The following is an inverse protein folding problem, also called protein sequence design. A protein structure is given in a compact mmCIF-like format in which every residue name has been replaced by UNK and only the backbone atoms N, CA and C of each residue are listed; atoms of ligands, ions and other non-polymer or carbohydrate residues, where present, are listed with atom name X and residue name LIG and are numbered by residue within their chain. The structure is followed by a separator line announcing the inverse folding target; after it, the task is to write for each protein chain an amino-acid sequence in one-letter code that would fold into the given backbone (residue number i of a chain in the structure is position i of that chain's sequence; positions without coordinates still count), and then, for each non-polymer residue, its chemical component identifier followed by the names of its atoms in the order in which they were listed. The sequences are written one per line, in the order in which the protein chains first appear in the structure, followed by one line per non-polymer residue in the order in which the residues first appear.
data_IF_100716574005
#
_entry.id   IF_100716574005
#
_cell.length_a   1.000
_cell.length_b   1.000
_cell.length_c   1.000
_cell.angle_alpha   90.00
_cell.angle_beta   90.00
_cell.angle_gamma   90.00
#
_symmetry.space_group_name_H-M   'P 1'
#
loop_
_entity.id
_entity.type
_entity.pdbx_description
1 polymer ?
#
# COMPACT_ATOMS: atom_id res chain seq x y z
N UNK A 1 4.03 -1.18 -43.36
CA UNK A 1 5.21 -0.40 -42.60
C UNK A 1 4.14 0.46 -41.43
N UNK A 2 4.98 0.19 -40.14
CA UNK A 2 4.58 0.87 -39.10
C UNK A 2 4.64 2.78 -38.91
N UNK A 3 3.55 2.67 -38.12
CA UNK A 3 3.10 4.78 -38.11
C UNK A 3 4.48 5.13 -37.00
N UNK A 4 4.78 6.08 -37.87
CA UNK A 4 5.36 6.60 -36.70
C UNK A 4 5.36 6.62 -35.21
N UNK A 5 4.10 6.77 -34.75
CA UNK A 5 3.41 6.32 -33.36
C UNK A 5 3.90 4.97 -32.88
N UNK A 6 3.69 3.64 -33.96
CA UNK A 6 4.16 2.57 -33.78
C UNK A 6 5.73 2.27 -33.33
N UNK A 7 6.55 2.60 -34.02
CA UNK A 7 8.08 2.85 -33.93
C UNK A 7 8.24 3.55 -32.24
N UNK A 8 7.44 5.01 -32.46
CA UNK A 8 7.53 5.52 -31.38
C UNK A 8 7.20 4.46 -29.52
N UNK A 9 6.43 3.45 -29.86
CA UNK A 9 5.87 2.95 -29.09
C UNK A 9 6.99 2.23 -28.72
N UNK A 10 7.86 1.35 -29.76
CA UNK A 10 8.95 0.73 -29.32
C UNK A 10 9.97 0.90 -28.82
N UNK A 11 10.15 2.44 -28.39
CA UNK A 11 11.47 2.78 -28.21
C UNK A 11 11.11 2.89 -26.35
N UNK A 12 9.97 2.23 -25.81
CA UNK A 12 9.27 2.36 -24.43
C UNK A 12 10.60 0.96 -23.81
N UNK A 13 10.71 -0.05 -24.42
CA UNK A 13 10.76 -1.10 -23.86
C UNK A 13 13.11 -0.79 -24.33
N UNK A 14 13.20 0.63 -24.77
CA UNK A 14 14.89 0.70 -25.11
C UNK A 14 15.78 1.08 -23.87
N UNK A 15 16.94 0.19 -24.28
CA UNK A 15 17.66 -0.14 -23.26
C UNK A 15 18.64 1.60 -23.16
N UNK A 16 18.37 2.57 -23.36
CA UNK A 16 18.83 3.86 -23.34
C UNK A 16 17.94 4.46 -22.60
N UNK A 17 17.89 5.15 -21.37
CA UNK A 17 17.47 6.07 -20.14
C UNK A 17 16.64 7.10 -21.14
N UNK A 18 17.62 7.51 -21.92
CA UNK A 18 17.03 9.07 -22.98
C UNK A 18 16.16 8.60 -24.02
N UNK A 19 16.21 7.87 -24.29
CA UNK A 19 15.03 7.44 -25.47
C UNK A 19 13.86 6.68 -24.62
N UNK A 20 13.89 6.01 -23.70
CA UNK A 20 12.71 5.96 -23.21
C UNK A 20 12.11 7.20 -22.44
N UNK A 21 12.85 7.99 -21.69
CA UNK A 21 12.54 9.96 -21.73
C UNK A 21 10.99 10.04 -22.74
N UNK A 22 11.88 11.02 -23.83
CA UNK A 22 11.52 11.24 -25.42
C UNK A 22 10.08 10.41 -25.60
N UNK A 23 10.49 9.15 -25.43
CA UNK A 23 9.13 8.40 -25.90
C UNK A 23 8.07 8.61 -25.13
N UNK A 24 8.27 8.14 -23.52
CA UNK A 24 7.19 8.21 -22.74
C UNK A 24 6.61 9.40 -22.61
N UNK A 25 7.73 10.86 -22.95
CA UNK A 25 7.25 12.46 -22.97
C UNK A 25 6.29 12.84 -24.33
N UNK A 26 6.37 12.21 -25.27
CA UNK A 26 5.44 12.68 -26.45
C UNK A 26 4.49 10.94 -26.34
N UNK A 27 4.36 10.22 -25.63
CA UNK A 27 3.13 9.40 -25.84
C UNK A 27 2.17 9.80 -24.50
N UNK A 28 2.54 10.67 -23.84
CA UNK A 28 1.37 10.78 -22.66
C UNK A 28 0.13 11.79 -23.57
N UNK A 29 0.46 12.73 -24.28
CA UNK A 29 -0.73 12.92 -24.93
C UNK A 29 -1.60 12.54 -26.04
N UNK A 30 -0.66 10.61 -26.61
CA UNK A 30 -1.69 10.09 -27.21
C UNK A 30 -2.59 8.72 -26.24
N UNK A 31 -2.15 8.64 -24.74
CA UNK A 31 -2.68 7.98 -24.10
C UNK A 31 -4.03 8.37 -24.08
N UNK A 32 -5.01 9.32 -24.69
CA UNK A 32 -6.28 9.62 -23.61
C UNK A 32 -6.75 9.82 -25.39
N UNK A 33 -6.48 10.32 -26.83
CA UNK A 33 -6.65 10.27 -27.66
C UNK A 33 -6.23 9.14 -28.99
N UNK A 34 -5.73 7.99 -28.55
CA UNK A 34 -5.28 7.09 -29.29
C UNK A 34 -4.49 5.92 -28.58
N UNK A 35 -5.35 5.40 -27.74
CA UNK A 35 -5.26 4.31 -26.41
C UNK A 35 -4.72 2.63 -27.48
N UNK A 36 -5.52 3.18 -28.80
CA UNK A 36 -5.18 1.39 -29.37
C UNK A 36 -4.03 1.25 -29.40
N UNK A 37 -2.72 2.08 -30.06
CA UNK A 37 -1.44 2.07 -30.22
C UNK A 37 -0.65 1.15 -28.66
N UNK A 38 -1.30 1.45 -27.89
CA UNK A 38 -0.68 0.89 -26.64
C UNK A 38 -1.16 -0.87 -26.18
N UNK A 39 -2.08 -1.37 -27.20
CA UNK A 39 -2.77 -2.39 -27.29
C UNK A 39 -2.11 -3.27 -28.22
N UNK A 40 -1.14 -2.92 -28.92
CA UNK A 40 -0.29 -3.96 -30.07
C UNK A 40 0.85 -4.58 -28.99
N UNK A 41 0.92 -5.91 -30.24
CA UNK A 41 1.96 -6.85 -29.96
C UNK A 41 1.29 -7.37 -28.11
N UNK A 42 -0.33 -7.78 -28.34
CA UNK A 42 -0.74 -8.57 -26.88
C UNK A 42 -0.61 -7.57 -25.49
N UNK A 43 -0.33 -6.28 -26.03
CA UNK A 43 -0.10 -5.51 -25.01
C UNK A 43 1.26 -5.19 -24.60
N UNK A 44 1.97 -5.50 -24.94
CA UNK A 44 3.71 -5.18 -25.34
C UNK A 44 4.02 -3.50 -24.15
N UNK A 45 3.18 -2.87 -24.77
CA UNK A 45 3.42 -1.38 -24.36
C UNK A 45 3.25 -1.58 -23.26
N UNK A 46 1.77 -2.04 -22.68
CA UNK A 46 1.58 -1.73 -21.32
C UNK A 46 2.56 -2.61 -20.16
N UNK A 47 2.84 -3.32 -20.73
CA UNK A 47 4.06 -4.13 -19.96
C UNK A 47 5.47 -3.58 -19.75
N UNK A 48 5.52 -2.86 -20.92
CA UNK A 48 6.66 -1.49 -20.58
C UNK A 48 6.33 -0.65 -19.71
N UNK A 49 5.38 -0.73 -19.91
CA UNK A 49 4.79 0.78 -19.36
C UNK A 49 4.89 0.66 -17.44
N UNK A 50 4.40 -0.61 -17.40
CA UNK A 50 4.64 -1.19 -15.64
C UNK A 50 5.70 -1.27 -15.11
N UNK A 51 6.74 -2.21 -16.30
CA UNK A 51 8.14 -1.93 -15.63
C UNK A 51 8.75 -0.40 -15.56
N UNK A 52 8.43 0.86 -16.91
CA UNK A 52 8.92 1.79 -16.60
C UNK A 52 8.57 3.05 -15.66
N UNK A 53 7.10 2.48 -14.51
CA UNK A 53 6.90 3.00 -13.21
C UNK A 53 8.54 2.68 -12.15
N UNK A 54 9.23 2.12 -12.56
CA UNK A 54 10.48 1.15 -11.92
C UNK A 54 11.05 2.78 -11.94
N UNK A 55 11.30 3.02 -13.09
CA UNK A 55 12.32 3.96 -13.58
C UNK A 55 12.49 5.37 -13.07
N UNK A 56 13.87 6.49 -12.97
CA UNK A 56 13.84 7.70 -12.20
C UNK A 56 12.45 8.30 -12.51
N UNK A 57 12.59 9.57 -11.52
CA UNK A 57 10.78 10.34 -11.77
C UNK A 57 10.06 10.69 -12.57
N UNK A 58 10.64 11.23 -13.66
CA UNK A 58 9.92 12.16 -15.00
C UNK A 58 9.81 11.02 -15.87
N UNK A 59 10.24 9.51 -15.97
CA UNK A 59 9.93 8.81 -16.60
C UNK A 59 8.47 7.88 -16.10
N UNK A 60 8.84 7.65 -14.61
CA UNK A 60 7.76 6.98 -13.63
C UNK A 60 6.47 7.79 -13.72
N UNK A 61 6.42 9.02 -13.90
CA UNK A 61 5.31 9.83 -13.97
C UNK A 61 4.73 10.01 -15.26
N UNK A 62 5.02 10.09 -16.01
CA UNK A 62 4.81 9.63 -17.68
C UNK A 62 3.77 8.43 -17.72
N UNK A 63 4.53 7.19 -17.33
CA UNK A 63 4.57 5.96 -17.42
C UNK A 63 3.27 6.15 -16.58
N UNK A 64 2.90 6.47 -15.47
CA UNK A 64 1.56 6.42 -14.70
C UNK A 64 0.39 6.99 -15.03
N UNK A 65 0.68 8.40 -15.90
CA UNK A 65 -0.30 9.32 -16.36
C UNK A 65 -0.91 8.49 -17.64
N UNK A 66 0.03 7.71 -18.75
CA UNK A 66 -0.48 7.07 -19.25
C UNK A 66 -1.36 5.98 -19.12
N UNK A 67 -0.75 5.45 -18.02
CA UNK A 67 -1.64 4.14 -17.36
C UNK A 67 -2.57 4.43 -17.05
N UNK A 68 -3.30 5.69 -16.23
CA UNK A 68 -4.52 6.12 -15.43
C UNK A 68 -4.90 6.57 -16.70
N UNK A 69 -4.71 7.03 -17.85
CA UNK A 69 -5.53 7.40 -19.01
C UNK A 69 -6.20 5.88 -19.50
N UNK A 70 -5.34 5.22 -19.48
CA UNK A 70 -5.56 3.75 -20.32
C UNK A 70 -6.30 3.07 -19.29
N UNK A 71 -6.30 3.48 -18.40
CA UNK A 71 -7.07 2.42 -16.92
C UNK A 71 -8.58 3.09 -17.43
N UNK A 72 -8.72 4.18 -17.67
CA UNK A 72 -9.91 5.06 -18.12
C UNK A 72 -11.09 4.83 -18.48
N UNK A 73 -10.28 4.32 -19.69
CA UNK A 73 -10.94 4.59 -21.27
C UNK A 73 -12.09 3.21 -21.21
N UNK A 74 -12.54 2.89 -20.48
CA UNK A 74 -13.44 1.13 -20.22
C UNK A 74 -13.06 0.27 -20.51
N UNK A 75 -11.76 0.43 -21.15
CA UNK A 75 -11.21 -1.20 -21.28
C UNK A 75 -10.57 -1.94 -20.55
N UNK A 76 -11.65 -2.82 -20.25
CA UNK A 76 -11.28 -3.81 -19.60
C UNK A 76 -10.42 -4.59 -19.15
N UNK A 77 -9.80 -4.96 -20.87
CA UNK A 77 -8.76 -6.10 -20.91
C UNK A 77 -7.00 -4.90 -19.82
N UNK A 78 -7.05 -3.85 -20.36
CA UNK A 78 -6.39 -2.72 -19.48
C UNK A 78 -6.34 -3.18 -17.98
N UNK A 79 -7.09 -2.76 -17.22
CA UNK A 79 -7.89 -2.71 -15.96
C UNK A 79 -7.32 -3.98 -15.41
N UNK A 80 -7.59 -5.37 -16.38
CA UNK A 80 -7.49 -6.58 -15.22
C UNK A 80 -5.99 -6.79 -15.71
N UNK A 81 -5.57 -6.75 -16.74
CA UNK A 81 -3.90 -6.54 -17.24
C UNK A 81 -3.34 -5.61 -16.11
N UNK A 82 -3.56 -5.07 -15.14
CA UNK A 82 -2.97 -4.09 -14.43
C UNK A 82 -3.67 -4.76 -13.03
N UNK A 83 -4.64 -5.38 -12.78
CA UNK A 83 -5.29 -5.65 -11.38
C UNK A 83 -4.91 -7.01 -11.30
N UNK A 84 -4.56 -8.16 -12.28
CA UNK A 84 -4.03 -9.23 -12.18
C UNK A 84 -2.15 -9.64 -12.17
N UNK A 85 -1.62 -8.34 -11.76
CA UNK A 85 -0.06 -8.18 -12.06
C UNK A 85 0.42 -7.86 -10.37
N UNK A 86 0.37 -8.94 -9.45
CA UNK A 86 1.12 -8.60 -8.06
C UNK A 86 2.07 -7.89 -7.73
N UNK A 87 2.87 -8.18 -8.92
CA UNK A 87 4.51 -7.35 -8.40
C UNK A 87 4.11 -6.15 -9.22
N UNK A 88 3.47 -5.58 -10.32
CA UNK A 88 3.36 -4.06 -10.40
C UNK A 88 1.81 -3.86 -9.38
N UNK A 89 1.33 -4.19 -9.03
CA UNK A 89 0.69 -3.28 -7.87
C UNK A 89 1.25 -3.04 -6.18
N UNK A 90 2.09 -4.22 -6.12
CA UNK A 90 2.81 -4.18 -5.35
C UNK A 90 4.42 -3.26 -4.83
N UNK A 91 4.58 -2.76 -6.24
CA UNK A 91 5.34 -1.72 -6.77
C UNK A 91 5.36 -0.34 -6.60
N UNK A 92 3.10 -0.34 -7.03
CA UNK A 92 3.05 0.86 -6.93
C UNK A 92 1.96 1.49 -6.00
N UNK A 93 1.80 -0.11 -4.31
CA UNK A 93 1.80 0.35 -3.29
C UNK A 93 2.88 0.57 -2.46
N UNK A 94 4.46 0.28 -2.48
CA UNK A 94 4.83 0.76 -2.21
C UNK A 94 5.23 1.98 -2.61
N UNK A 95 5.41 3.01 -3.39
CA UNK A 95 5.56 4.24 -3.87
C UNK A 95 4.36 4.79 -3.02
N UNK A 96 3.17 4.41 -3.58
CA UNK A 96 2.15 5.06 -2.43
C UNK A 96 1.99 4.80 -0.95
N UNK A 97 2.82 4.23 -0.68
CA UNK A 97 2.95 4.00 0.82
C UNK A 97 3.88 5.01 1.35
N UNK A 98 5.12 5.13 0.72
CA UNK A 98 6.16 6.25 0.72
C UNK A 98 5.37 7.64 0.33
N UNK A 99 4.57 8.23 -0.28
CA UNK A 99 3.68 8.85 -0.29
C UNK A 99 2.86 9.52 0.65
N UNK A 100 2.10 8.14 1.21
CA UNK A 100 1.18 8.89 2.32
C UNK A 100 1.76 8.90 3.56
N UNK A 101 2.97 8.25 4.04
CA UNK A 101 3.97 8.22 5.06
C UNK A 101 4.76 9.63 5.26
N UNK A 102 5.26 10.39 4.32
CA UNK A 102 5.53 11.79 3.84
C UNK A 102 4.83 12.55 4.08
N UNK A 103 3.84 12.53 3.23
CA UNK A 103 2.19 13.47 3.32
C UNK A 103 1.76 13.60 4.85
N UNK A 104 2.27 12.60 5.70
CA UNK A 104 1.85 12.58 7.43
C UNK A 104 2.53 13.40 8.15
N UNK A 105 3.32 13.95 7.51
CA UNK A 105 4.16 14.79 8.63
C UNK A 105 3.40 15.43 9.59
N UNK A 106 2.96 15.78 10.73
CA UNK A 106 2.51 17.37 10.57
C UNK A 106 3.27 18.60 10.34
N UNK A 107 2.47 18.98 9.70
CA UNK A 107 3.40 20.75 9.88
C UNK A 107 2.70 21.03 11.13
N UNK A 108 3.00 21.72 12.03
CA UNK A 108 3.13 22.33 13.34
C UNK A 108 2.16 23.44 13.08
N UNK A 109 0.77 23.37 12.59
CA UNK A 109 -0.20 24.42 12.50
C UNK A 109 -1.07 24.28 13.60
N UNK A 110 -0.59 25.40 14.83
CA UNK A 110 -1.09 25.78 15.93
C UNK A 110 -2.39 25.61 15.72
N UNK A 111 -3.18 25.23 17.22
CA UNK A 111 -4.67 26.01 17.63
C UNK A 111 -4.24 26.96 18.78
N UNK A 112 -3.87 28.37 18.16
CA UNK A 112 -4.33 29.70 18.92
C UNK A 112 -4.66 30.74 18.48
N UNK A 113 -5.57 31.71 18.31
CA UNK A 113 -5.64 32.62 18.16
C UNK A 113 -4.61 34.16 18.44
N UNK A 114 -4.20 34.59 17.57
CA UNK A 114 -3.69 35.88 17.54
C UNK A 114 -3.33 36.66 16.51
N UNK A 115 -3.54 38.08 16.40
CA UNK A 115 -3.25 39.23 15.68
C UNK A 115 -1.60 39.55 15.66
N UNK A 116 -0.68 39.11 14.10
CA UNK A 116 0.26 39.65 14.56
C UNK A 116 1.31 39.36 12.61
N UNK A 117 1.70 40.45 12.00
CA UNK A 117 2.07 40.46 10.83
C UNK A 117 3.93 39.85 11.02
N UNK A 118 3.70 39.30 9.90
CA UNK A 118 5.14 39.02 9.12
C UNK A 118 6.40 38.45 9.73
N UNK A 119 6.71 37.48 8.36
CA UNK A 119 7.76 37.43 7.54
C UNK A 119 7.96 36.37 7.04
N UNK A 120 8.77 36.83 5.20
CA UNK A 120 8.52 35.72 4.35
C UNK A 120 9.81 34.69 4.63
N UNK A 121 8.93 33.37 4.19
CA UNK A 121 9.16 32.51 3.04
C UNK A 121 8.56 31.43 2.52
N UNK A 122 7.78 31.73 1.25
CA UNK A 122 7.12 31.21 0.83
C UNK A 122 7.16 29.57 0.57
N UNK A 123 6.75 28.94 1.71
CA UNK A 123 6.32 27.33 1.28
C UNK A 123 5.03 27.30 0.77
N UNK A 124 5.11 27.34 -0.86
CA UNK A 124 3.86 27.03 -1.63
C UNK A 124 3.51 25.72 -0.98
N UNK A 125 3.23 25.38 -0.08
CA UNK A 125 2.74 23.71 0.67
C UNK A 125 1.37 23.70 -0.10
N UNK A 126 1.07 23.38 -1.76
CA UNK A 126 0.01 23.04 -1.97
C UNK A 126 -1.06 22.56 -0.89
N UNK A 127 -2.84 22.61 -0.61
CA UNK A 127 -3.20 22.68 0.80
C UNK A 127 -3.68 21.05 0.48
N UNK A 128 -3.62 20.74 -0.75
CA UNK A 128 -3.82 19.26 -1.21
C UNK A 128 -2.50 17.91 -0.97
N UNK A 129 -1.51 18.44 -0.69
CA UNK A 129 -0.40 18.13 0.23
C UNK A 129 -0.40 16.71 0.67
N UNK A 130 -1.46 16.23 1.54
CA UNK A 130 -1.36 16.08 2.39
C UNK A 130 -1.96 14.43 2.24
N UNK A 131 -2.33 14.12 1.20
CA UNK A 131 -2.92 12.48 0.53
C UNK A 131 -3.65 11.86 1.48
N UNK A 132 -4.43 12.89 2.03
CA UNK A 132 -4.96 12.08 2.99
C UNK A 132 -6.21 10.59 2.69
N UNK A 133 -6.83 10.85 0.99
CA UNK A 133 -7.48 10.22 0.60
C UNK A 133 -6.68 8.32 -0.32
N UNK A 134 -5.33 8.57 0.10
CA UNK A 134 -4.93 7.59 0.01
C UNK A 134 -4.94 6.48 0.69
N UNK A 135 -5.43 6.64 2.24
CA UNK A 135 -6.25 5.81 3.31
C UNK A 135 -7.23 4.92 2.50
N UNK A 136 -8.06 5.71 1.55
CA UNK A 136 -8.93 4.73 1.33
C UNK A 136 -8.61 4.12 0.26
N UNK A 137 -7.73 4.06 -0.74
CA UNK A 137 -7.52 3.73 -1.75
C UNK A 137 -5.85 2.18 -0.78
N UNK A 138 -5.52 2.01 0.12
CA UNK A 138 -5.13 1.31 0.82
C UNK A 138 -6.30 0.11 1.26
N UNK A 139 -7.12 1.16 1.64
CA UNK A 139 -8.41 0.05 1.98
C UNK A 139 -8.58 -0.60 1.24
N UNK A 140 -8.61 -0.25 -0.41
CA UNK A 140 -9.62 -0.97 -1.22
C UNK A 140 -8.44 -1.85 -1.89
N UNK A 141 -7.46 -1.78 -2.03
CA UNK A 141 -6.56 -2.76 -2.36
C UNK A 141 -5.94 -3.92 -1.57
N UNK A 142 -6.18 -3.72 0.24
CA UNK A 142 -5.84 -4.64 0.51
C UNK A 142 -7.11 -5.38 1.32
N UNK A 143 -8.43 -4.77 0.64
CA UNK A 143 -9.37 -5.63 0.57
C UNK A 143 -9.73 -6.16 -0.55
N UNK A 144 -9.52 -6.06 -1.78
CA UNK A 144 -9.38 -6.48 -3.29
C UNK A 144 -8.57 -7.80 -3.35
N UNK A 145 -6.98 -7.70 -2.81
CA UNK A 145 -5.74 -8.51 -3.00
C UNK A 145 -5.05 -9.15 -2.20
N UNK A 146 -5.04 -10.49 -2.09
CA UNK A 146 -4.34 -11.20 -1.18
C UNK A 146 -2.83 -10.91 -0.85
N UNK A 147 -2.16 -10.59 -2.00
CA UNK A 147 -0.97 -9.83 -2.69
C UNK A 147 -0.32 -9.28 -1.46
N UNK A 148 -1.12 -8.05 -1.80
CA UNK A 148 -1.23 -6.77 -0.84
C UNK A 148 -1.46 -7.04 0.85
N UNK A 149 -2.27 -7.99 0.89
CA UNK A 149 -2.21 -7.94 2.41
C UNK A 149 -0.88 -8.71 3.13
N UNK A 150 -0.20 -9.73 2.32
CA UNK A 150 0.79 -10.65 2.68
C UNK A 150 1.63 -9.62 2.42
N UNK A 151 1.85 -8.74 1.54
CA UNK A 151 3.05 -7.45 1.51
C UNK A 151 3.24 -6.59 2.62
N UNK A 152 1.61 -6.35 3.05
CA UNK A 152 1.47 -5.74 4.51
C UNK A 152 1.97 -6.07 5.49
N UNK A 153 1.82 -7.08 5.80
CA UNK A 153 2.65 -8.04 6.92
C UNK A 153 4.00 -8.88 7.00
N UNK A 154 4.54 -8.77 5.87
CA UNK A 154 5.70 -9.48 5.49
C UNK A 154 6.75 -8.12 5.35
N UNK A 155 7.74 -8.14 6.31
CA UNK A 155 9.40 -7.66 6.49
C UNK A 155 10.07 -7.44 5.32
N UNK A 156 9.90 -5.97 4.60
CA UNK A 156 10.63 -5.76 3.57
C UNK A 156 11.96 -5.68 3.54
N UNK A 157 12.65 -6.46 2.70
CA UNK A 157 14.23 -6.20 2.54
C UNK A 157 14.45 -4.95 2.46
N UNK A 158 13.85 -3.56 1.66
CA UNK A 158 14.16 -2.12 1.48
C UNK A 158 14.76 -1.54 2.59
N UNK A 159 13.96 -1.68 3.50
CA UNK A 159 14.49 -0.74 5.54
C UNK A 159 14.22 -2.05 6.27
N UNK A 160 14.12 -3.36 6.03
CA UNK A 160 13.61 -4.26 6.84
C UNK A 160 12.40 -4.02 7.98
N UNK A 161 11.48 -3.30 7.78
CA UNK A 161 10.27 -2.93 8.44
C UNK A 161 9.28 -3.80 7.91
N UNK A 162 8.40 -3.95 8.32
CA UNK A 162 6.91 -4.76 8.49
C UNK A 162 5.74 -3.63 8.02
N UNK A 163 5.28 -2.88 6.69
CA UNK A 163 4.65 -1.95 6.11
C UNK A 163 3.88 -1.60 7.02
N UNK A 164 2.77 -2.56 7.46
CA UNK A 164 1.85 -2.73 8.55
C UNK A 164 1.98 -1.51 9.83
N UNK A 165 3.16 -1.43 10.36
CA UNK A 165 4.02 -0.51 11.85
C UNK A 165 3.63 0.49 10.98
N UNK A 166 4.26 1.01 10.12
CA UNK A 166 4.09 2.48 9.33
C UNK A 166 3.01 2.96 9.34
N UNK A 167 1.79 2.35 9.44
CA UNK A 167 0.20 2.39 9.12
C UNK A 167 -0.31 2.92 10.14
N UNK A 168 0.04 2.28 11.61
CA UNK A 168 -0.88 2.13 12.91
C UNK A 168 -0.82 3.30 13.73
N UNK A 169 0.62 4.32 13.57
CA UNK A 169 0.64 5.88 13.63
C UNK A 169 -0.30 6.43 13.44
N UNK A 170 -0.82 6.36 12.20
CA UNK A 170 -2.06 6.88 11.75
C UNK A 170 -3.22 6.82 12.35
N UNK A 171 -3.24 5.45 13.00
CA UNK A 171 -5.02 5.35 13.55
C UNK A 171 -5.14 6.60 14.97
N UNK A 172 -3.87 7.53 15.09
CA UNK A 172 -4.14 8.88 16.01
C UNK A 172 -4.38 9.69 15.27
N UNK A 173 -4.22 9.91 14.19
CA UNK A 173 -3.71 11.25 12.89
C UNK A 173 -5.10 11.81 13.45
N UNK A 174 -4.70 13.68 13.11
CA UNK A 174 -5.64 14.78 13.05
C UNK A 174 -6.82 14.29 11.75
N UNK A 175 -6.30 13.95 11.02
CA UNK A 175 -7.26 13.62 9.94
C UNK A 175 -8.26 12.58 9.97
N UNK A 176 -9.48 12.60 10.19
CA UNK A 176 -10.53 11.26 10.37
C UNK A 176 -10.31 10.53 8.79
N UNK A 177 -10.36 11.15 7.79
CA UNK A 177 -10.04 10.52 6.67
C UNK A 177 -9.13 9.38 6.50
N UNK A 178 -7.78 9.86 7.14
CA UNK A 178 -6.41 9.16 7.12
C UNK A 178 -6.96 7.80 8.39
N UNK A 179 -7.21 8.20 9.15
CA UNK A 179 -7.63 7.31 10.47
C UNK A 179 -8.68 6.16 10.17
N UNK A 180 -9.99 6.41 9.21
CA UNK A 180 -11.03 5.66 8.86
C UNK A 180 -10.21 4.62 7.90
N UNK A 181 -9.85 5.37 6.46
CA UNK A 181 -9.19 4.49 5.66
C UNK A 181 -7.82 3.32 6.27
N UNK A 182 -7.12 3.72 7.47
CA UNK A 182 -5.89 3.03 8.02
C UNK A 182 -6.62 1.70 8.61
N UNK A 183 -7.80 2.40 9.54
CA UNK A 183 -8.68 1.34 10.18
C UNK A 183 -9.19 -0.11 9.65
N UNK A 184 -10.02 0.77 8.14
CA UNK A 184 -10.52 -0.56 7.59
C UNK A 184 -9.28 -1.06 6.68
N UNK A 185 -8.01 -0.98 6.62
CA UNK A 185 -6.79 -1.52 6.06
C UNK A 185 -6.35 -2.23 6.90
N UNK A 186 -6.07 -2.22 8.44
CA UNK A 186 -6.15 -3.18 9.46
C UNK A 186 -7.05 -4.05 9.82
N UNK A 187 -8.43 -3.83 9.18
CA UNK A 187 -9.34 -4.74 9.40
C UNK A 187 -9.33 -6.07 8.28
N UNK A 188 -9.33 -5.01 6.69
CA UNK A 188 -8.84 -6.12 5.79
C UNK A 188 -7.72 -7.14 5.78
N UNK A 189 -6.60 -6.55 6.83
CA UNK A 189 -5.35 -7.62 6.84
C UNK A 189 -5.86 -8.85 8.03
N UNK A 190 -6.08 -8.53 8.31
CA UNK A 190 -7.17 -9.34 9.33
C UNK A 190 -5.84 -10.43 10.69
N UNK A 191 -5.21 -8.93 11.20
CA UNK A 191 -4.43 -9.58 12.10
C UNK A 191 -4.07 -10.69 13.28
N UNK A 192 -5.25 -10.52 13.35
CA UNK A 192 -5.61 -11.50 14.59
C UNK A 192 -5.39 -13.13 14.56
N UNK A 193 -5.53 -13.83 13.34
CA UNK A 193 -5.56 -15.49 12.83
C UNK A 193 -4.14 -15.53 13.43
N UNK A 194 -2.96 -13.97 12.87
CA UNK A 194 -1.65 -14.49 12.68
C UNK A 194 -1.32 -14.12 13.83
N UNK A 195 -1.35 -13.31 15.29
CA UNK A 195 -1.46 -13.13 16.59
C UNK A 195 -1.70 -14.43 17.27
N UNK A 196 -3.18 -14.98 16.62
CA UNK A 196 -3.69 -16.19 17.49
C UNK A 196 -2.86 -17.56 17.01
N UNK A 197 -2.18 -17.90 15.91
CA UNK A 197 -1.91 -19.29 15.21
C UNK A 197 -0.73 -19.34 15.84
N UNK A 198 0.29 -18.74 16.42
CA UNK A 198 1.51 -18.86 16.99
C UNK A 198 0.83 -19.45 18.30
N UNK A 199 0.52 -19.21 19.61
CA UNK A 199 -0.58 -19.30 20.56
C UNK A 199 -1.78 -20.89 20.21
N UNK A 200 -1.87 -21.14 19.12
CA UNK A 200 -2.94 -22.04 18.95
C UNK A 200 -2.57 -23.26 18.64
N UNK A 201 -2.88 -24.45 19.21
CA UNK A 201 -2.60 -26.14 18.63
C UNK A 201 -3.46 -27.01 18.15
N UNK A 202 -3.07 -28.22 17.80
CA UNK A 202 -4.05 -28.73 17.57
C UNK A 202 -5.19 -29.54 18.53
N UNK A 203 -5.70 -28.34 19.45
CA UNK A 203 -6.75 -28.91 20.72
C UNK A 203 -7.94 -28.82 20.04
N UNK A 204 -8.64 -30.29 20.45
CA UNK A 204 -10.08 -30.56 20.32
C UNK A 204 -10.85 -29.13 20.55
N UNK A 205 -11.86 -28.41 20.06
CA UNK A 205 -13.15 -27.53 20.36
C UNK A 205 -14.04 -28.01 20.15
N UNK A 206 -15.29 -27.75 21.10
CA UNK A 206 -16.67 -28.16 20.40
C UNK A 206 -16.86 -27.79 19.35
N UNK A 207 -17.92 -28.19 18.97
CA UNK A 207 -18.45 -27.61 17.44
C UNK A 207 -19.17 -26.27 17.81
N UNK A 208 -19.90 -26.12 18.75
CA UNK A 208 -19.96 -24.48 18.96
C UNK A 208 -19.29 -23.64 19.17
N UNK A 209 -17.97 -23.67 19.57
CA UNK A 209 -16.65 -22.84 19.82
C UNK A 209 -15.88 -22.52 18.50
N UNK A 210 -15.63 -24.04 17.75
CA UNK A 210 -15.58 -24.26 16.57
C UNK A 210 -16.01 -22.79 15.69
N UNK A 211 -17.36 -23.00 15.69
CA UNK A 211 -18.27 -21.83 14.78
C UNK A 211 -18.10 -20.59 15.22
N UNK A 212 -17.77 -20.41 16.93
CA UNK A 212 -17.04 -19.32 17.38
C UNK A 212 -15.57 -18.56 16.41
N UNK A 213 -14.97 -19.36 16.12
CA UNK A 213 -13.92 -19.35 15.96
C UNK A 213 -13.08 -18.46 14.44
N UNK A 214 -12.13 -17.82 14.56
CA UNK A 214 -12.14 -17.13 12.92
C UNK A 214 -11.36 -18.65 12.08
N UNK A 215 -11.73 -18.48 10.67
CA UNK A 215 -11.78 -19.62 9.95
C UNK A 215 -10.57 -19.94 9.63
N UNK A 216 -9.72 -19.60 9.69
CA UNK A 216 -8.02 -20.05 9.96
C UNK A 216 -7.59 -20.33 11.06
N UNK A 217 -8.38 -20.53 12.45
CA UNK A 217 -8.40 -21.46 13.78
C UNK A 217 -9.01 -22.44 13.77
N UNK A 218 -10.26 -22.70 12.70
CA UNK A 218 -10.84 -24.03 12.34
C UNK A 218 -10.53 -25.22 12.15
N UNK A 219 -9.29 -24.47 11.15
CA UNK A 219 -8.89 -25.99 10.06
C UNK A 219 -7.50 -26.10 10.22
N UNK A 220 -6.88 -26.16 11.74
CA UNK A 220 -5.66 -26.33 11.76
C UNK A 220 -4.94 -27.63 11.15
N UNK A 221 -3.94 -27.98 10.80
CA UNK A 221 -3.22 -28.81 10.34
C UNK A 221 -2.95 -30.14 11.75
N UNK A 222 -2.88 -31.41 11.91
CA UNK A 222 -3.05 -32.19 13.02
C UNK A 222 -1.80 -31.93 13.94
N UNK A 223 -0.66 -31.98 13.32
CA UNK A 223 0.61 -31.32 13.17
C UNK A 223 1.17 -29.71 14.15
N UNK A 224 -0.09 -29.01 14.21
CA UNK A 224 -0.01 -28.10 14.28
C UNK A 224 0.25 -27.75 16.18
N UNK A 225 1.21 -27.59 16.17
CA UNK A 225 1.39 -27.02 18.29
C UNK A 225 1.32 -25.78 18.17
N UNK A 226 1.49 -25.06 19.83
CA UNK A 226 2.04 -23.58 19.78
C UNK A 226 3.52 -23.42 20.03
N UNK A 227 3.90 -22.54 19.65
CA UNK A 227 5.18 -22.00 19.84
C UNK A 227 5.43 -21.91 21.05
N UNK A 228 6.64 -22.85 20.85
CA UNK A 228 7.68 -22.82 22.62
C UNK A 228 7.85 -21.36 23.07
N UNK A 229 7.34 -20.73 24.68
CA UNK A 229 7.54 -19.55 25.05
C UNK A 229 9.19 -19.47 24.73
N UNK A 230 10.00 -19.36 24.29
CA UNK A 230 11.81 -19.09 24.60
C UNK A 230 12.01 -17.59 25.18
N UNK A 231 11.06 -17.20 25.90
CA UNK A 231 11.88 -15.45 26.22
C UNK A 231 11.32 -15.44 27.81
N UNK A 232 11.05 -16.49 28.73
CA UNK A 232 11.00 -16.14 30.32
C UNK A 232 12.29 -16.23 31.10
N UNK A 233 13.50 -15.47 30.59
CA UNK A 233 14.65 -15.31 31.01
C UNK A 233 14.68 -14.14 31.91
N UNK A 234 14.13 -14.03 33.18
CA UNK A 234 14.58 -12.64 33.73
C UNK A 234 13.47 -11.34 33.89
N UNK A 235 12.69 -11.69 32.65
CA UNK A 235 11.12 -10.26 32.79
C UNK A 235 10.68 -10.25 33.90
N UNK A 236 10.16 -11.88 34.88
CA UNK A 236 9.01 -11.92 35.02
C UNK A 236 8.30 -11.60 36.40
N UNK A 237 9.18 -10.58 36.79
CA UNK A 237 8.71 -10.01 37.87
C UNK A 237 8.14 -8.76 38.04
N UNK A 238 7.94 -7.67 36.93
CA UNK A 238 7.37 -6.49 36.24
C UNK A 238 6.20 -6.47 36.00
N UNK A 239 5.21 -7.61 35.41
CA UNK A 239 3.77 -7.81 34.91
C UNK A 239 3.30 -7.91 36.26
N UNK A 240 3.40 -8.46 37.33
CA UNK A 240 2.25 -8.85 38.02
C UNK A 240 1.83 -7.37 39.01
N UNK A 241 2.60 -6.64 38.53
CA UNK A 241 2.86 -5.32 39.99
C UNK A 241 1.59 -4.57 39.24
N UNK A 242 1.12 -4.33 37.69
CA UNK A 242 0.70 -3.80 36.50
C UNK A 242 -0.83 -4.37 36.93
N UNK A 243 -1.28 -5.44 37.51
CA UNK A 243 -2.14 -6.11 37.88
C UNK A 243 -3.07 -6.15 38.56
N UNK A 244 -2.52 -5.57 39.67
CA UNK A 244 -2.72 -5.16 41.58
C UNK A 244 -3.64 -3.57 41.39
N UNK A 245 -2.69 -3.08 40.69
CA UNK A 245 -3.15 -1.13 40.39
C UNK A 245 -4.67 -0.99 40.35
N UNK A 246 -5.29 -1.73 39.14
CA UNK A 246 -6.28 -2.10 38.79
C UNK A 246 -7.72 -2.51 39.54
N UNK A 247 -7.32 -2.80 40.76
CA UNK A 247 -8.13 -3.47 41.49
C UNK A 247 -8.97 -2.86 42.90
N UNK A 248 -7.83 -1.89 42.99
CA UNK A 248 -8.44 -0.80 44.21
C UNK A 248 -8.82 0.45 43.87
N UNK A 249 -9.73 0.56 42.77
CA UNK A 249 -10.36 1.58 42.04
C UNK A 249 -11.58 0.95 41.43
N UNK A 250 -12.57 0.49 42.27
CA UNK A 250 -13.80 0.48 42.34
C UNK A 250 -14.51 0.06 44.06
#
# INVERSE_FOLDING_TARGET
MPTELEELVEFLHHGNTQIRQIACEHLVGYSSSNAAIFKKHQLGPITDLKLLVRDYAPIAKNALTILINLSSSQDEEVVKTLADDDAFLTTLLKKLLDLFVSGGSPSPSTSTSSTSKASDTDRDTDPDAHFDYLSYLLANLSAAHASIRTFLVTRQAYDGVVPLSKLVVFTTHPSLIRRRGVASTLKNVNIVPYLLLPLAGNEEYSAEETEGMLVELQLLPADKQREADEGRGQGGVAAERCVSDYQDVA
#
